data_IF_877956444417
#
_entry.id   IF_877956444417
#
_cell.length_a   1.000
_cell.length_b   1.000
_cell.length_c   1.000
_cell.angle_alpha   90.00
_cell.angle_beta   90.00
_cell.angle_gamma   90.00
#
_symmetry.space_group_name_H-M   'P 1'
#
loop_
_entity.id
_entity.type
_entity.pdbx_description
1 polymer ?
#
# COMPACT_ATOMS: atom_id res chain seq x y z
N UNK A 1 -16.40 -21.47 -10.98
CA UNK A 1 -15.72 -20.20 -11.50
C UNK A 1 -14.12 -19.57 -11.22
N UNK A 2 -12.99 -19.28 -11.49
CA UNK A 2 -12.14 -19.35 -11.45
C UNK A 2 -12.27 -17.59 -10.72
N UNK A 3 -11.49 -17.25 -8.72
CA UNK A 3 -11.84 -15.93 -8.58
C UNK A 3 -10.86 -15.28 -9.36
N UNK A 4 -9.93 -15.32 -9.56
CA UNK A 4 -9.12 -14.49 -10.96
C UNK A 4 -9.74 -13.93 -11.55
N UNK A 5 -10.42 -14.89 -12.65
CA UNK A 5 -11.10 -14.47 -13.80
C UNK A 5 -12.02 -13.54 -13.74
N UNK A 6 -13.07 -13.65 -12.34
CA UNK A 6 -13.76 -12.57 -12.10
C UNK A 6 -13.04 -11.24 -11.64
N UNK A 7 -12.25 -11.34 -10.78
CA UNK A 7 -11.33 -10.17 -10.80
C UNK A 7 -10.74 -9.40 -11.63
N UNK A 8 -10.48 -10.03 -12.81
CA UNK A 8 -9.27 -9.36 -14.04
C UNK A 8 -10.77 -8.87 -14.99
N UNK A 9 -11.87 -9.17 -15.43
CA UNK A 9 -13.04 -9.31 -15.71
C UNK A 9 -13.44 -7.77 -15.55
N UNK A 10 -13.76 -8.10 -13.89
CA UNK A 10 -14.05 -6.95 -13.03
C UNK A 10 -13.34 -5.41 -13.70
N UNK A 11 -11.94 -5.75 -13.45
CA UNK A 11 -11.06 -4.46 -13.48
C UNK A 11 -10.94 -3.82 -15.22
N UNK A 12 -11.51 -4.96 -15.70
CA UNK A 12 -11.63 -4.50 -17.35
C UNK A 12 -12.87 -3.98 -18.37
N UNK A 13 -14.02 -4.26 -16.98
CA UNK A 13 -15.28 -4.16 -18.21
C UNK A 13 -16.43 -3.39 -16.44
N UNK A 14 -15.70 -3.17 -15.41
CA UNK A 14 -16.27 -2.42 -14.47
C UNK A 14 -16.42 -0.71 -14.24
N UNK A 15 -15.38 -0.19 -14.90
CA UNK A 15 -15.48 1.44 -14.41
C UNK A 15 -13.72 1.90 -15.09
N UNK A 16 -13.68 3.27 -15.51
CA UNK A 16 -12.58 3.83 -15.66
C UNK A 16 -11.46 4.01 -14.53
N UNK A 17 -10.41 3.70 -14.80
CA UNK A 17 -8.76 3.97 -14.47
C UNK A 17 -8.27 5.17 -14.93
N UNK A 18 -8.78 6.41 -14.41
CA UNK A 18 -7.85 7.55 -14.89
C UNK A 18 -6.78 7.90 -14.10
N UNK A 19 -5.76 7.92 -14.16
CA UNK A 19 -4.18 7.98 -13.80
C UNK A 19 -3.53 9.57 -14.28
N UNK A 20 -3.79 10.15 -12.78
CA UNK A 20 -3.14 11.71 -13.22
C UNK A 20 -1.97 11.91 -12.96
N UNK A 21 -0.98 12.46 -13.34
CA UNK A 21 0.48 12.77 -12.98
C UNK A 21 0.65 13.64 -12.67
N UNK A 22 1.36 14.18 -11.57
CA UNK A 22 1.72 15.54 -11.10
C UNK A 22 3.65 15.62 -11.33
N UNK A 23 4.18 16.87 -11.96
CA UNK A 23 5.47 17.78 -11.60
C UNK A 23 5.75 18.66 -11.49
N UNK A 24 6.40 18.74 -10.18
CA UNK A 24 7.04 20.04 -9.89
C UNK A 24 8.06 20.66 -10.90
N UNK A 25 7.82 22.27 -11.77
CA UNK A 25 8.25 23.04 -12.35
C UNK A 25 9.75 22.67 -12.35
N UNK A 26 9.90 22.64 -10.81
CA UNK A 26 11.39 22.63 -10.53
C UNK A 26 12.09 21.22 -10.63
N UNK A 27 11.52 20.02 -11.18
CA UNK A 27 12.08 18.74 -11.32
C UNK A 27 12.00 17.78 -9.80
N UNK A 28 12.04 18.80 -8.74
CA UNK A 28 12.09 17.96 -7.45
C UNK A 28 11.25 17.25 -6.62
N UNK A 29 10.34 17.24 -7.01
CA UNK A 29 8.81 16.82 -7.39
C UNK A 29 7.72 15.80 -8.55
N UNK A 30 7.86 14.62 -7.90
CA UNK A 30 6.92 13.72 -9.40
C UNK A 30 6.28 13.03 -8.59
N UNK A 31 4.47 12.33 -9.02
CA UNK A 31 3.77 11.62 -8.50
C UNK A 31 2.70 11.32 -9.14
N UNK A 32 1.81 10.50 -8.63
CA UNK A 32 0.69 9.79 -9.73
C UNK A 32 -0.44 9.77 -8.55
N UNK A 33 -1.65 9.84 -9.08
CA UNK A 33 -2.54 9.53 -8.59
C UNK A 33 -3.91 9.00 -9.59
N UNK A 34 -3.98 7.64 -8.83
CA UNK A 34 -5.10 6.13 -9.95
C UNK A 34 -6.44 6.32 -9.42
N UNK A 35 -7.52 6.75 -9.85
CA UNK A 35 -8.48 6.35 -9.44
C UNK A 35 -9.63 5.25 -10.32
N UNK A 36 -9.96 4.69 -9.53
CA UNK A 36 -11.47 3.37 -10.04
C UNK A 36 -13.05 4.67 -9.94
N UNK A 37 -13.65 5.13 -11.01
CA UNK A 37 -14.46 5.35 -10.99
C UNK A 37 -15.73 4.52 -11.94
N UNK A 38 -16.67 4.27 -11.05
CA UNK A 38 -17.59 3.63 -11.70
C UNK A 38 -18.62 4.04 -12.51
N UNK A 39 -19.08 3.72 -13.67
CA UNK A 39 -20.14 4.78 -14.34
C UNK A 39 -21.76 4.16 -13.74
N UNK A 40 -22.11 3.47 -12.42
CA UNK A 40 -23.09 3.17 -11.70
C UNK A 40 -22.93 3.89 -10.06
N UNK A 41 -21.77 4.70 -10.02
CA UNK A 41 -21.78 4.82 -8.73
C UNK A 41 -21.33 6.59 -8.63
N UNK A 42 -22.06 6.92 -7.78
CA UNK A 42 -21.50 8.54 -7.65
C UNK A 42 -20.48 8.49 -6.26
N UNK A 43 -19.56 7.16 -5.79
CA UNK A 43 -18.08 7.65 -5.39
C UNK A 43 -17.10 6.92 -6.44
N UNK A 44 -16.28 7.61 -6.06
CA UNK A 44 -14.51 7.54 -6.70
C UNK A 44 -13.89 6.68 -5.40
N UNK A 45 -12.72 6.01 -5.91
CA UNK A 45 -11.86 4.98 -4.90
C UNK A 45 -10.87 5.68 -4.98
N UNK A 46 -9.25 5.82 -4.42
CA UNK A 46 -8.29 5.96 -4.85
C UNK A 46 -7.41 4.46 -5.09
N UNK A 47 -7.23 4.05 -5.83
CA UNK A 47 -6.44 2.75 -6.05
C UNK A 47 -5.03 2.97 -5.14
N UNK A 48 -4.30 4.11 -6.18
CA UNK A 48 -2.69 4.16 -5.90
C UNK A 48 -2.79 6.07 -5.58
N UNK A 49 -2.04 5.93 -4.72
CA UNK A 49 -0.83 7.55 -4.51
C UNK A 49 0.04 7.41 -4.24
N UNK A 50 1.05 8.00 -5.33
CA UNK A 50 2.56 7.91 -4.98
C UNK A 50 3.11 8.90 -5.22
N UNK A 51 4.19 9.47 -4.54
CA UNK A 51 5.11 10.61 -5.20
C UNK A 51 6.27 10.04 -4.99
N UNK A 52 7.48 10.94 -5.45
CA UNK A 52 8.97 10.49 -5.72
C UNK A 52 8.99 10.81 -3.69
N UNK A 53 10.05 10.35 -3.14
CA UNK A 53 10.42 9.92 -1.77
C UNK A 53 11.35 11.77 -1.25
N UNK A 54 10.85 11.96 0.15
CA UNK A 54 11.65 13.37 0.09
C UNK A 54 12.88 13.04 0.98
N UNK A 55 13.92 13.68 0.30
CA UNK A 55 15.52 13.26 0.72
C UNK A 55 15.26 14.03 2.13
N UNK A 56 15.04 13.72 3.01
CA UNK A 56 14.88 13.96 4.50
C UNK A 56 16.34 13.33 5.40
N UNK A 57 17.47 13.86 5.25
CA UNK A 57 18.45 13.97 5.98
C UNK A 57 17.71 14.23 7.71
N UNK A 58 17.67 13.27 8.34
CA UNK A 58 17.31 13.46 10.15
C UNK A 58 17.42 12.33 10.40
N UNK A 59 18.62 11.97 10.85
CA UNK A 59 19.18 11.20 12.47
C UNK A 59 17.99 9.86 12.63
N UNK A 60 18.59 8.47 11.68
CA UNK A 60 18.43 7.61 12.01
C UNK A 60 17.01 6.89 12.23
N UNK A 61 15.88 7.30 11.32
CA UNK A 61 14.38 6.99 12.00
C UNK A 61 13.99 6.93 10.47
N UNK A 62 14.19 5.96 9.37
CA UNK A 62 13.73 6.34 8.11
C UNK A 62 12.42 5.47 8.49
N UNK A 63 11.00 6.51 8.83
CA UNK A 63 10.02 6.60 8.25
C UNK A 63 9.60 7.24 7.09
N UNK A 64 9.06 5.78 6.72
CA UNK A 64 8.32 6.76 4.76
C UNK A 64 8.05 8.17 4.69
N UNK A 65 8.55 9.02 4.58
CA UNK A 65 7.71 10.47 5.19
C UNK A 65 6.92 10.19 3.26
N UNK A 66 5.38 10.46 3.37
CA UNK A 66 4.83 11.24 2.59
C UNK A 66 4.98 12.48 2.07
N UNK A 67 5.21 12.78 0.74
CA UNK A 67 5.97 13.81 -0.02
C UNK A 67 4.44 14.85 0.08
N UNK A 68 4.16 15.49 1.08
CA UNK A 68 2.95 16.63 1.21
C UNK A 68 3.45 17.49 -0.05
N UNK A 69 4.14 18.15 -0.75
CA UNK A 69 4.38 19.25 -1.84
C UNK A 69 3.73 18.80 -2.59
N UNK A 70 3.70 17.05 -3.09
CA UNK A 70 3.40 16.62 -4.44
C UNK A 70 2.16 15.80 -4.09
N UNK A 71 1.59 15.02 -3.37
CA UNK A 71 -0.02 14.56 -2.85
C UNK A 71 -0.67 15.77 -2.89
N UNK A 72 -0.88 16.91 -1.61
CA UNK A 72 -1.65 17.70 -1.61
C UNK A 72 -2.08 18.50 -3.49
N UNK A 73 -1.77 19.24 -4.20
CA UNK A 73 -2.02 19.47 -5.09
C UNK A 73 -2.64 17.64 -6.33
N UNK A 74 -1.86 16.86 -6.22
CA UNK A 74 -2.97 15.34 -7.14
C UNK A 74 -4.69 15.18 -6.14
N UNK A 75 -4.33 15.43 -4.76
CA UNK A 75 -5.39 15.48 -4.33
C UNK A 75 -6.59 16.61 -5.01
N UNK A 76 -6.18 17.34 -4.73
CA UNK A 76 -6.92 18.88 -4.61
C UNK A 76 -7.38 18.56 -6.43
N UNK A 77 -6.56 18.58 -7.47
CA UNK A 77 -6.73 18.20 -8.93
C UNK A 77 -7.72 17.09 -8.69
N UNK A 78 -7.74 15.56 -8.38
CA UNK A 78 -8.55 14.78 -8.25
C UNK A 78 -10.10 15.03 -7.55
N UNK A 79 -10.56 15.66 -7.28
CA UNK A 79 -11.33 16.43 -6.50
C UNK A 79 -11.99 17.04 -7.35
N UNK A 80 -11.36 18.05 -8.10
CA UNK A 80 -11.72 19.16 -9.10
C UNK A 80 -12.51 17.97 -10.55
N UNK A 81 -11.52 17.04 -10.94
CA UNK A 81 -11.47 16.13 -11.89
C UNK A 81 -12.91 15.00 -11.97
N UNK A 82 -13.21 14.52 -10.99
CA UNK A 82 -14.13 13.89 -10.16
C UNK A 82 -15.96 14.67 -10.29
N UNK A 83 -15.65 15.58 -9.50
CA UNK A 83 -16.46 16.54 -9.38
C UNK A 83 -17.24 16.98 -10.81
N UNK A 84 -16.09 17.15 -11.39
CA UNK A 84 -16.89 17.66 -13.58
C UNK A 84 -17.53 16.52 -13.91
N UNK A 85 -17.28 15.17 -13.12
CA UNK A 85 -17.55 13.73 -13.89
C UNK A 85 -19.04 13.69 -12.82
N UNK A 86 -19.71 14.26 -12.22
CA UNK A 86 -20.59 14.40 -11.29
C UNK A 86 -20.64 13.14 -10.07
N UNK A 87 -19.15 12.84 -9.61
CA UNK A 87 -19.59 12.75 -8.67
C UNK A 87 -19.12 13.16 -7.33
N UNK A 88 -19.55 12.24 -6.40
CA UNK A 88 -19.95 13.48 -5.00
C UNK A 88 -19.01 13.01 -3.71
N UNK A 89 -18.43 11.83 -3.59
CA UNK A 89 -17.69 11.41 -2.63
C UNK A 89 -15.98 10.43 -3.55
N UNK A 90 -15.01 11.06 -2.71
CA UNK A 90 -13.57 10.25 -3.09
C UNK A 90 -13.08 9.70 -1.71
N UNK A 91 -13.33 8.31 -1.70
CA UNK A 91 -12.63 7.50 -0.82
C UNK A 91 -11.28 6.89 -0.56
N UNK A 92 -10.57 6.83 0.37
CA UNK A 92 -9.27 6.48 0.28
C UNK A 92 -9.40 5.82 1.53
N UNK A 93 -8.56 4.36 1.37
CA UNK A 93 -7.91 2.91 1.90
C UNK A 93 -6.80 3.62 2.24
N UNK A 94 -6.21 3.51 3.89
CA UNK A 94 -5.72 3.91 4.23
C UNK A 94 -4.91 2.96 5.74
N UNK A 95 -4.22 3.04 6.42
CA UNK A 95 -3.51 2.35 7.21
C UNK A 95 -4.02 3.71 8.56
N UNK A 96 -4.84 3.00 9.66
CA UNK A 96 -5.06 3.93 10.55
C UNK A 96 -3.88 4.76 11.38
N UNK A 97 -2.45 3.94 11.58
CA UNK A 97 -1.68 4.38 12.05
C UNK A 97 -0.49 4.76 10.88
N UNK A 98 -0.72 5.06 10.07
CA UNK A 98 -0.01 5.32 8.43
C UNK A 98 0.73 6.83 8.41
N UNK A 99 1.42 6.94 7.79
CA UNK A 99 2.38 8.66 7.42
C UNK A 99 1.39 9.05 6.66
N UNK A 100 0.12 8.41 6.25
CA UNK A 100 -0.89 9.32 4.83
C UNK A 100 -1.79 9.65 5.45
N UNK A 101 -2.00 9.04 6.64
CA UNK A 101 -3.71 9.48 7.19
C UNK A 101 -3.64 11.22 7.68
N UNK A 102 -2.68 11.88 8.51
CA UNK A 102 -2.39 13.38 8.51
C UNK A 102 -2.08 13.95 7.21
N UNK A 103 -2.19 13.34 5.66
CA UNK A 103 -1.90 14.08 4.80
C UNK A 103 -3.43 14.30 4.12
N UNK A 104 -4.33 13.22 3.93
CA UNK A 104 -5.12 13.08 4.10
C UNK A 104 -6.51 13.98 4.96
N UNK A 105 -6.13 13.92 5.59
CA UNK A 105 -6.91 14.73 7.07
C UNK A 105 -6.77 16.57 6.46
N UNK A 106 -5.36 17.13 6.04
CA UNK A 106 -4.95 18.25 5.53
C UNK A 106 -5.45 18.27 4.04
N UNK A 107 -5.89 17.49 3.26
CA UNK A 107 -6.63 17.43 2.40
C UNK A 107 -8.17 17.85 2.37
N UNK A 108 -8.77 17.39 3.90
CA UNK A 108 -9.77 17.57 3.43
C UNK A 108 -11.11 16.14 3.91
N UNK A 109 -10.12 14.84 3.64
CA UNK A 109 -10.76 13.90 4.11
C UNK A 109 -11.19 13.34 5.37
N UNK A 110 -12.41 12.85 6.07
CA UNK A 110 -12.52 11.93 6.99
C UNK A 110 -12.41 10.60 6.85
N UNK A 111 -12.59 10.27 7.88
CA UNK A 111 -12.98 8.69 8.41
C UNK A 111 -14.75 8.30 8.45
N UNK A 112 -14.41 7.49 7.44
CA UNK A 112 -15.82 7.22 7.34
C UNK A 112 -15.97 5.94 7.60
N UNK A 113 -15.45 4.78 7.66
CA UNK A 113 -15.36 3.66 8.30
C UNK A 113 -13.99 3.14 8.94
N UNK A 114 -13.62 1.90 9.69
CA UNK A 114 -12.64 1.22 10.05
C UNK A 114 -13.05 -0.41 9.51
N UNK A 115 -12.11 -0.67 9.18
CA UNK A 115 -12.09 -2.01 9.06
C UNK A 115 -10.57 -2.76 9.57
N UNK A 116 -10.89 -3.94 10.23
CA UNK A 116 -10.13 -5.51 10.54
C UNK A 116 -9.90 -6.09 9.47
N UNK A 117 -8.41 -6.18 9.29
CA UNK A 117 -8.32 -7.14 8.15
C UNK A 117 -7.18 -8.27 9.06
N UNK A 118 -7.56 -9.37 8.63
CA UNK A 118 -7.11 -10.80 9.28
C UNK A 118 -6.43 -11.45 8.19
N UNK A 119 -4.92 -11.54 8.48
CA UNK A 119 -4.14 -11.99 7.77
C UNK A 119 -4.01 -13.75 8.28
N UNK A 120 -4.08 -14.43 7.30
CA UNK A 120 -4.11 -16.10 7.74
C UNK A 120 -2.47 -16.26 7.22
N UNK A 121 -1.77 -16.33 8.39
CA UNK A 121 -0.27 -16.87 8.42
C UNK A 121 -0.04 -18.16 8.23
N UNK A 122 0.31 -18.56 6.77
CA UNK A 122 0.21 -20.10 7.13
C UNK A 122 1.96 -20.14 7.29
N UNK A 123 2.20 -20.69 8.29
CA UNK A 123 3.40 -20.92 8.82
C UNK A 123 3.38 -22.55 8.45
N UNK A 124 4.34 -22.41 7.23
CA UNK A 124 5.04 -23.46 6.63
C UNK A 124 6.04 -24.28 7.64
N UNK A 125 5.43 -25.79 7.99
CA UNK A 125 6.00 -27.02 8.44
C UNK A 125 7.42 -26.67 8.32
N UNK A 126 8.09 -26.43 8.95
CA UNK A 126 9.68 -26.56 8.99
C UNK A 126 9.81 -27.96 9.12
N UNK A 127 10.46 -28.85 7.79
CA UNK A 127 10.53 -29.85 7.65
C UNK A 127 11.85 -30.64 8.72
N UNK A 128 11.59 -30.90 9.99
CA UNK A 128 12.63 -31.50 10.58
C UNK A 128 12.17 -32.57 10.63
N UNK A 129 13.08 -33.65 9.46
CA UNK A 129 13.05 -34.84 9.30
C UNK A 129 13.66 -35.49 8.06
N UNK A 130 15.12 -35.57 8.19
CA UNK A 130 15.74 -36.27 7.84
C UNK A 130 17.38 -36.65 8.98
N UNK A 131 17.34 -37.81 9.51
CA UNK A 131 17.68 -37.85 10.61
C UNK A 131 19.07 -39.49 10.29
N UNK A 132 19.91 -39.34 10.67
CA UNK A 132 20.73 -40.34 10.57
C UNK A 132 21.53 -40.78 9.36
N UNK A 133 23.14 -40.13 10.01
CA UNK A 133 24.48 -41.44 9.65
C UNK A 133 25.14 -40.60 10.76
N UNK A 134 25.96 -40.80 11.85
CA UNK A 134 26.89 -42.02 12.22
C UNK A 134 28.44 -41.28 12.01
N UNK A 135 28.66 -40.31 12.91
CA UNK A 135 29.35 -41.62 13.40
C UNK A 135 30.08 -40.84 15.31
N UNK A 136 29.72 -41.53 16.42
CA UNK A 136 30.39 -41.44 17.54
C UNK A 136 31.80 -41.65 17.64
N UNK A 137 32.31 -40.18 18.04
CA UNK A 137 33.69 -40.31 18.71
C UNK A 137 33.66 -40.24 20.15
N UNK A 138 33.54 -41.28 20.76
CA UNK A 138 33.30 -41.04 22.53
C UNK A 138 34.90 -41.13 22.45
N UNK A 139 35.47 -39.81 23.14
CA UNK A 139 36.30 -39.64 23.82
C UNK A 139 36.53 -39.40 25.41
N UNK A 140 36.37 -40.71 26.15
CA UNK A 140 36.37 -40.72 27.52
C UNK A 140 36.96 -41.87 28.19
N UNK A 141 37.30 -42.83 28.86
CA UNK A 141 37.72 -43.06 30.10
C UNK A 141 39.32 -43.88 30.37
N UNK A 142 40.24 -42.86 30.59
CA UNK A 142 40.26 -43.62 32.14
C UNK A 142 40.91 -44.87 32.36
N UNK A 143 41.91 -44.98 32.97
CA UNK A 143 42.56 -46.24 33.38
C UNK A 143 44.16 -45.28 33.99
N UNK A 144 43.97 -45.02 35.12
CA UNK A 144 44.40 -45.72 36.81
C UNK A 144 45.89 -46.34 36.39
N UNK A 145 46.72 -46.27 37.56
CA UNK A 145 48.19 -46.14 37.55
C UNK A 145 49.01 -45.12 38.03
#
# INVERSE_FOLDING_TARGET
MHPLRGALFNLLAGGEFPTYVWKAESGDGAGFIQLHLREDSHSGHILYLGATAVDKERNGQNAATVNEDVWLPLLDQAVVEIGQRGIHSLVAEVSETGPELPVLRRAGFAVYTRQDVWMVVHRGETNNGQSARSTSSRRGQRAEG
#
